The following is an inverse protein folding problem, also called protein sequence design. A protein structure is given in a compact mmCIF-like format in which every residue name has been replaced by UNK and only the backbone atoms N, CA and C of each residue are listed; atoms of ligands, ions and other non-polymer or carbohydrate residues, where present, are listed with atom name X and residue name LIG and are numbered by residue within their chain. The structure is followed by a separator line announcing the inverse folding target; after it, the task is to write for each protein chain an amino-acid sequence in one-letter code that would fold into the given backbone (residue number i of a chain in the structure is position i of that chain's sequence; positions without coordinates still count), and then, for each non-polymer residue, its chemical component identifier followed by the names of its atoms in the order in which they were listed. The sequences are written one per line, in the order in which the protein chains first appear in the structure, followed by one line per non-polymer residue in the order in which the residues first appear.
data_IF_083732443445
#
_entry.id   IF_083732443445
#
_cell.length_a   1.000
_cell.length_b   1.000
_cell.length_c   1.000
_cell.angle_alpha   90.00
_cell.angle_beta   90.00
_cell.angle_gamma   90.00
#
_symmetry.space_group_name_H-M   'P 1'
#
loop_
_entity.id
_entity.type
_entity.pdbx_description
1 polymer ?
#
# COMPACT_ATOMS: atom_id res chain seq x y z
N UNK A 1 -62.44 -40.75 12.45
CA UNK A 1 -60.86 -40.85 13.13
C UNK A 1 -59.79 -40.40 11.88
N UNK A 2 -59.94 -40.62 10.47
CA UNK A 2 -59.07 -40.25 9.45
C UNK A 2 -58.44 -39.06 9.50
N UNK A 3 -59.40 -38.25 9.44
CA UNK A 3 -59.39 -36.62 9.17
C UNK A 3 -58.49 -35.76 10.70
N UNK A 4 -58.33 -36.60 12.49
CA UNK A 4 -57.14 -36.31 13.03
C UNK A 4 -55.60 -36.93 13.22
N UNK A 5 -55.50 -38.07 12.38
CA UNK A 5 -54.59 -39.19 11.70
C UNK A 5 -53.42 -38.08 10.80
N UNK A 6 -54.39 -37.51 9.94
CA UNK A 6 -53.90 -36.72 8.95
C UNK A 6 -53.40 -35.09 9.67
N UNK A 7 -54.80 -34.56 10.22
CA UNK A 7 -54.08 -33.15 10.78
C UNK A 7 -52.50 -33.94 11.94
N UNK A 8 -52.88 -34.74 12.67
CA UNK A 8 -51.46 -34.97 13.44
C UNK A 8 -49.99 -35.55 12.59
N UNK A 9 -50.13 -35.87 11.67
CA UNK A 9 -49.07 -36.18 10.59
C UNK A 9 -48.60 -34.58 9.98
N UNK A 10 -49.24 -34.05 9.55
CA UNK A 10 -48.98 -32.47 9.36
C UNK A 10 -47.88 -31.46 10.68
N UNK A 11 -49.00 -31.68 11.54
CA UNK A 11 -48.28 -31.22 13.08
C UNK A 11 -46.76 -31.40 13.07
N UNK A 12 -46.40 -32.85 13.06
CA UNK A 12 -44.90 -33.75 13.22
C UNK A 12 -44.35 -33.11 11.78
N UNK A 13 -44.92 -33.59 10.85
CA UNK A 13 -43.48 -32.59 9.46
C UNK A 13 -43.21 -31.11 9.62
N UNK A 14 -44.65 -30.91 10.35
CA UNK A 14 -44.18 -28.96 10.37
C UNK A 14 -43.30 -28.83 11.48
N UNK A 15 -43.22 -29.66 12.41
CA UNK A 15 -42.37 -29.56 13.55
C UNK A 15 -40.81 -30.11 13.23
N UNK A 16 -40.86 -31.06 12.39
CA UNK A 16 -39.63 -31.48 12.15
C UNK A 16 -38.49 -30.01 11.03
N UNK A 17 -39.40 -29.73 10.16
CA UNK A 17 -39.20 -28.95 9.23
C UNK A 17 -38.24 -27.12 10.64
N UNK A 18 -39.25 -27.14 11.63
CA UNK A 18 -39.02 -25.58 12.08
C UNK A 18 -37.59 -25.96 12.91
N UNK A 19 -37.77 -27.48 13.08
CA UNK A 19 -36.70 -27.76 13.92
C UNK A 19 -35.32 -27.53 12.93
N UNK A 20 -35.26 -28.33 12.05
CA UNK A 20 -34.27 -28.19 10.80
C UNK A 20 -33.82 -27.07 10.37
N UNK A 21 -34.87 -26.29 10.22
CA UNK A 21 -34.36 -24.50 9.65
C UNK A 21 -33.56 -23.78 11.16
N UNK A 22 -34.08 -24.14 12.22
CA UNK A 22 -32.89 -23.78 13.33
C UNK A 22 -32.08 -23.94 13.47
N UNK A 23 -31.84 -25.12 12.97
CA UNK A 23 -30.41 -26.32 13.23
C UNK A 23 -29.62 -25.37 11.98
N UNK A 24 -30.04 -25.26 11.11
CA UNK A 24 -29.63 -24.48 9.74
C UNK A 24 -28.91 -22.90 9.81
N UNK A 25 -29.96 -22.37 10.81
CA UNK A 25 -29.59 -20.43 11.05
C UNK A 25 -28.99 -21.06 11.74
N UNK A 26 -28.37 -21.60 12.74
CA UNK A 26 -27.81 -21.61 13.85
C UNK A 26 -26.14 -21.99 13.45
N UNK A 27 -26.25 -22.93 12.42
CA UNK A 27 -24.51 -23.08 11.92
C UNK A 27 -24.16 -22.05 11.01
N UNK A 28 -25.18 -21.61 10.31
CA UNK A 28 -24.60 -20.47 9.45
C UNK A 28 -24.40 -19.19 10.33
N UNK A 29 -25.23 -18.57 11.55
CA UNK A 29 -24.80 -18.14 12.30
C UNK A 29 -22.67 -18.53 13.23
N UNK A 30 -22.57 -19.13 13.24
CA UNK A 30 -21.65 -19.52 13.86
C UNK A 30 -20.24 -19.71 12.21
N UNK A 31 -20.77 -19.81 10.99
CA UNK A 31 -19.83 -19.68 10.02
C UNK A 31 -19.51 -17.80 9.90
N UNK A 32 -20.57 -17.04 9.64
CA UNK A 32 -20.45 -15.78 9.82
C UNK A 32 -19.53 -15.24 11.17
N UNK A 33 -19.57 -16.00 12.10
CA UNK A 33 -18.66 -15.15 12.83
C UNK A 33 -17.45 -15.16 12.87
N UNK A 34 -16.56 -16.64 12.09
CA UNK A 34 -15.64 -16.46 12.03
C UNK A 34 -14.78 -15.72 10.99
N UNK A 35 -15.55 -14.93 9.95
CA UNK A 35 -15.17 -14.30 8.73
C UNK A 35 -14.97 -12.38 9.82
N UNK A 36 -15.71 -12.27 10.64
CA UNK A 36 -15.13 -10.79 11.22
C UNK A 36 -14.43 -10.73 12.21
N UNK A 37 -13.03 -11.21 11.51
CA UNK A 37 -11.82 -10.94 12.25
C UNK A 37 -11.58 -9.54 11.54
N UNK A 38 -12.67 -8.30 11.94
CA UNK A 38 -11.87 -7.27 11.91
C UNK A 38 -10.52 -7.30 11.51
N UNK A 39 -9.74 -6.67 10.74
CA UNK A 39 -8.58 -6.51 10.47
C UNK A 39 -8.68 -5.07 10.88
N UNK A 40 -8.75 -4.81 12.08
CA UNK A 40 -8.28 -3.35 12.85
C UNK A 40 -6.67 -3.71 12.22
N UNK A 41 -6.61 -2.57 11.21
CA UNK A 41 -5.28 -2.20 10.69
C UNK A 41 -4.64 -2.32 12.24
N UNK A 42 -4.28 -2.62 12.86
CA UNK A 42 -3.07 -1.89 14.17
C UNK A 42 -2.11 -2.52 14.37
N UNK A 43 -1.30 -3.09 12.94
CA UNK A 43 0.00 -3.48 13.17
C UNK A 43 1.23 -3.27 12.58
N UNK A 44 1.11 -2.25 11.79
CA UNK A 44 2.46 -1.47 11.32
C UNK A 44 2.21 -0.37 11.86
N UNK A 45 1.79 0.59 11.66
CA UNK A 45 1.68 2.11 12.20
C UNK A 45 1.49 2.37 13.17
N UNK A 46 1.59 1.49 14.48
CA UNK A 46 1.33 1.69 15.86
C UNK A 46 3.10 0.91 16.21
N UNK A 47 3.60 0.21 15.43
CA UNK A 47 4.61 -0.61 15.83
C UNK A 47 5.88 0.06 15.39
N UNK A 48 5.94 1.50 14.31
CA UNK A 48 6.96 2.21 14.21
C UNK A 48 7.80 3.47 14.87
N UNK A 49 8.91 3.07 15.35
CA UNK A 49 9.70 3.70 16.15
C UNK A 49 9.25 5.28 16.10
N UNK A 50 9.10 6.28 17.06
CA UNK A 50 9.27 7.83 17.02
C UNK A 50 9.62 8.70 15.82
N UNK A 51 11.01 7.79 15.21
CA UNK A 51 12.06 8.21 14.31
C UNK A 51 11.29 7.76 13.07
N UNK A 52 11.15 6.93 12.61
CA UNK A 52 10.47 5.74 11.32
C UNK A 52 8.84 6.57 11.20
N UNK A 53 8.07 7.36 12.41
CA UNK A 53 7.13 7.89 12.10
C UNK A 53 7.00 9.41 11.82
N UNK A 54 8.41 9.56 11.99
CA UNK A 54 8.69 11.32 11.39
C UNK A 54 9.12 11.10 10.03
N UNK A 55 9.98 10.35 9.47
CA UNK A 55 11.06 9.76 8.50
C UNK A 55 9.32 9.22 7.42
N UNK A 56 8.04 8.70 8.09
CA UNK A 56 7.24 8.13 6.51
C UNK A 56 6.26 9.65 6.52
N UNK A 57 6.17 10.23 8.27
CA UNK A 57 5.21 11.83 7.29
C UNK A 57 6.36 12.69 6.29
N UNK A 58 7.24 12.74 5.96
CA UNK A 58 8.04 13.36 5.20
C UNK A 58 7.81 12.87 4.13
N UNK A 59 8.00 11.33 3.63
CA UNK A 59 7.95 9.99 2.74
C UNK A 59 6.77 10.35 1.71
N UNK A 60 5.50 10.48 2.84
CA UNK A 60 4.28 10.37 2.31
C UNK A 60 3.78 11.55 1.89
N UNK A 61 4.31 12.65 2.02
CA UNK A 61 3.43 13.77 2.06
C UNK A 61 4.41 15.02 1.47
N UNK A 62 4.39 15.56 0.08
CA UNK A 62 4.95 16.52 -0.21
C UNK A 62 4.55 17.95 0.20
N UNK A 63 3.88 17.81 1.40
CA UNK A 63 3.58 19.04 1.82
C UNK A 63 4.20 19.37 3.54
N UNK A 64 4.71 18.31 3.58
CA UNK A 64 5.66 18.24 4.59
C UNK A 64 7.29 19.06 4.59
N UNK A 65 7.21 19.14 3.50
CA UNK A 65 8.23 19.88 3.06
C UNK A 65 9.82 19.58 2.92
N UNK A 66 10.83 20.45 3.05
CA UNK A 66 12.14 19.75 3.46
C UNK A 66 12.17 19.66 4.87
N UNK A 67 13.75 18.80 5.24
CA UNK A 67 13.63 18.90 6.53
C UNK A 67 14.44 19.82 6.81
N UNK A 68 14.48 20.45 8.14
CA UNK A 68 15.30 21.63 8.95
C UNK A 68 16.80 21.20 9.04
N UNK A 69 17.47 19.69 8.48
CA UNK A 69 18.74 19.02 8.77
C UNK A 69 19.07 19.08 7.31
N UNK A 70 18.58 18.40 6.45
CA UNK A 70 18.84 18.73 5.17
C UNK A 70 18.82 20.20 4.55
N UNK A 71 17.83 20.99 5.21
CA UNK A 71 18.33 22.71 5.24
C UNK A 71 19.70 22.96 5.63
N UNK A 72 19.76 22.85 6.89
CA UNK A 72 21.09 23.28 7.26
C UNK A 72 22.24 22.38 6.50
N UNK A 73 22.35 20.88 6.43
CA UNK A 73 23.41 20.66 5.90
C UNK A 73 23.61 21.29 4.28
N UNK A 74 22.39 21.12 3.53
CA UNK A 74 22.83 21.96 2.22
C UNK A 74 23.11 23.51 2.23
N UNK A 75 22.59 24.13 3.32
CA UNK A 75 23.48 25.66 3.75
C UNK A 75 24.89 25.81 4.13
N UNK A 76 25.40 24.46 5.07
CA UNK A 76 26.84 24.45 5.31
C UNK A 76 27.52 23.87 4.17
N UNK A 77 26.88 22.95 3.06
CA UNK A 77 27.41 22.70 1.74
C UNK A 77 27.91 23.85 0.92
N UNK A 78 26.65 24.28 0.80
CA UNK A 78 27.13 25.83 -0.04
C UNK A 78 28.12 26.64 0.36
N UNK A 79 28.11 26.76 1.97
CA UNK A 79 28.89 27.66 2.37
C UNK A 79 30.38 27.30 2.19
N UNK A 80 30.77 25.81 2.16
CA UNK A 80 31.78 24.88 1.63
C UNK A 80 31.91 25.29 0.65
N UNK A 81 31.19 24.97 -0.05
CA UNK A 81 31.01 25.10 -1.69
C UNK A 81 32.22 26.63 -2.23
N UNK A 82 31.35 27.53 -1.59
CA UNK A 82 31.61 28.86 -1.82
C UNK A 82 32.73 29.31 -1.31
N UNK A 83 33.48 29.05 -0.32
CA UNK A 83 35.35 28.85 0.41
C UNK A 83 35.93 28.25 -0.82
N UNK A 84 35.45 27.16 -1.12
CA UNK A 84 36.77 26.10 -2.41
C UNK A 84 35.60 26.00 -3.86
N UNK A 85 35.70 27.41 -4.43
CA UNK A 85 35.02 27.28 -6.17
C UNK A 85 35.59 26.50 -6.89
N UNK A 86 36.54 25.73 -6.85
CA UNK A 86 37.07 24.89 -7.94
C UNK A 86 36.44 23.59 -7.73
N UNK A 87 36.33 22.95 -6.39
CA UNK A 87 35.68 21.51 -6.51
C UNK A 87 34.24 22.02 -6.74
N UNK A 88 33.36 22.76 -6.72
CA UNK A 88 32.12 22.82 -7.26
C UNK A 88 31.94 23.04 -8.87
N UNK A 89 33.35 23.02 -9.64
CA UNK A 89 33.23 22.81 -10.93
C UNK A 89 33.12 21.48 -11.25
N UNK A 90 34.03 21.12 -10.50
CA UNK A 90 34.21 19.66 -10.54
C UNK A 90 33.00 18.47 -10.77
N UNK A 91 32.22 18.74 -9.93
CA UNK A 91 30.63 17.92 -9.64
C UNK A 91 29.96 18.39 -10.54
N UNK A 92 29.55 19.73 -11.02
CA UNK A 92 28.73 20.13 -12.33
C UNK A 92 29.00 19.75 -13.58
N UNK A 93 30.38 19.35 -13.88
CA UNK A 93 31.59 18.74 -15.04
C UNK A 93 30.74 17.38 -15.10
N UNK A 94 31.04 16.74 -13.73
CA UNK A 94 30.57 15.10 -13.69
C UNK A 94 28.97 15.08 -14.10
N UNK A 95 28.41 15.89 -13.67
CA UNK A 95 26.52 15.54 -13.86
C UNK A 95 26.75 16.07 -15.24
N UNK A 96 26.98 16.38 -16.34
CA UNK A 96 27.12 16.86 -17.26
C UNK A 96 27.88 15.48 -18.05
N UNK A 97 28.30 14.50 -17.63
CA UNK A 97 29.04 13.06 -18.31
C UNK A 97 27.32 12.16 -18.44
N UNK A 98 26.09 12.18 -18.06
CA UNK A 98 24.82 11.38 -17.93
C UNK A 98 24.47 11.46 -19.42
N UNK A 99 25.25 12.18 -20.08
CA UNK A 99 24.91 11.90 -22.12
C UNK A 99 24.73 11.23 -22.49
N UNK A 100 25.41 9.66 -22.37
CA UNK A 100 26.37 9.25 -23.64
C UNK A 100 25.17 8.41 -24.08
N UNK A 101 23.81 7.86 -23.61
CA UNK A 101 22.42 7.16 -23.34
C UNK A 101 21.81 7.94 -24.31
N UNK A 102 21.88 9.60 -24.78
CA UNK A 102 21.10 10.44 -25.70
C UNK A 102 21.30 9.65 -27.18
N UNK A 103 22.62 10.02 -27.10
CA UNK A 103 23.53 9.96 -28.55
C UNK A 103 23.08 8.39 -28.78
N UNK A 104 23.20 7.30 -28.13
CA UNK A 104 22.99 5.78 -29.04
C UNK A 104 22.07 5.95 -29.05
N UNK A 105 20.47 6.09 -28.57
CA UNK A 105 19.54 6.14 -28.39
C UNK A 105 18.87 7.15 -29.53
N UNK A 106 19.20 7.66 -30.06
CA UNK A 106 19.11 8.66 -31.31
C UNK A 106 19.91 7.86 -32.60
N UNK A 107 21.09 6.91 -32.24
CA UNK A 107 21.61 6.39 -33.45
C UNK A 107 20.64 5.17 -33.56
N UNK A 108 20.10 4.39 -32.53
CA UNK A 108 18.94 3.39 -32.50
C UNK A 108 17.67 3.67 -33.41
N UNK A 109 16.96 4.83 -33.14
CA UNK A 109 16.32 5.31 -33.77
C UNK A 109 16.39 5.66 -35.67
N UNK A 110 17.27 6.11 -35.27
CA UNK A 110 17.88 6.38 -37.36
C UNK A 110 18.03 4.94 -37.84
N UNK A 111 18.63 4.10 -37.13
CA UNK A 111 19.10 2.82 -37.82
C UNK A 111 17.53 2.40 -38.08
N UNK A 112 16.72 1.93 -36.67
CA UNK A 112 14.93 1.82 -37.16
C UNK A 112 14.32 2.17 -37.90
N UNK A 113 14.53 3.39 -38.42
CA UNK A 113 13.55 4.04 -39.58
C UNK A 113 14.22 4.00 -40.45
N UNK A 114 15.67 3.70 -40.61
CA UNK A 114 16.07 3.70 -42.17
C UNK A 114 16.23 2.24 -42.12
N UNK A 115 15.81 1.05 -41.98
CA UNK A 115 15.73 -0.16 -42.08
C UNK A 115 16.95 -0.92 -42.32
N UNK A 116 18.14 -0.80 -42.02
CA UNK A 116 19.40 -1.65 -42.03
C UNK A 116 19.26 -2.46 -40.41
#
# INVERSE_FOLDING_TARGET
MQRILITSGKALIQSVIILFLMLCFSILALLFSIQQQSFAVTSQVNQLTPEEKIERAYGYSEAAGIREEDRQQAYEQAVKDSKNPQKAYEKASSEDNLQPNLIEKAGELVDKVTGK
#
